data_IF_462702707501
#
_entry.id   IF_462702707501
#
_cell.length_a   1.000
_cell.length_b   1.000
_cell.length_c   1.000
_cell.angle_alpha   90.00
_cell.angle_beta   90.00
_cell.angle_gamma   90.00
#
_symmetry.space_group_name_H-M   'P 1'
#
loop_
_entity.id
_entity.type
_entity.pdbx_description
1 polymer ?
#
# COMPACT_ATOMS: atom_id res chain seq x y z
N UNK A 1 46.66 -114.37 -62.80
CA UNK A 1 45.91 -114.21 -61.64
C UNK A 1 46.19 -115.86 -60.75
N UNK A 2 46.25 -115.07 -59.54
CA UNK A 2 46.53 -116.25 -58.29
C UNK A 2 45.35 -117.00 -58.24
N UNK A 3 45.18 -118.50 -57.76
CA UNK A 3 44.15 -118.44 -58.00
C UNK A 3 43.16 -118.30 -56.66
N UNK A 4 44.06 -117.86 -55.05
CA UNK A 4 43.09 -116.82 -54.35
C UNK A 4 42.07 -116.18 -54.72
N UNK A 5 42.96 -115.01 -56.01
CA UNK A 5 42.27 -113.63 -56.04
C UNK A 5 41.04 -114.45 -57.12
N UNK A 6 41.02 -115.68 -57.88
CA UNK A 6 39.82 -115.91 -58.52
C UNK A 6 38.37 -116.60 -57.59
N UNK A 7 39.05 -116.94 -56.34
CA UNK A 7 37.97 -117.41 -55.55
C UNK A 7 37.41 -116.27 -54.81
N UNK A 8 38.71 -115.48 -54.45
CA UNK A 8 37.76 -113.66 -53.80
C UNK A 8 37.01 -113.30 -54.87
N UNK A 9 37.29 -113.35 -56.27
CA UNK A 9 36.84 -112.63 -57.41
C UNK A 9 35.11 -113.32 -57.53
N UNK A 10 34.97 -114.42 -57.62
CA UNK A 10 33.69 -115.57 -57.84
C UNK A 10 32.66 -114.92 -56.61
N UNK A 11 33.65 -115.32 -55.35
CA UNK A 11 33.01 -115.39 -53.77
C UNK A 11 32.30 -114.13 -53.87
N UNK A 12 32.82 -113.15 -54.22
CA UNK A 12 32.72 -111.39 -53.85
C UNK A 12 31.13 -111.35 -54.88
N UNK A 13 31.42 -111.62 -56.25
CA UNK A 13 30.28 -111.77 -57.57
C UNK A 13 29.01 -112.39 -57.36
N UNK A 14 28.94 -113.24 -56.99
CA UNK A 14 27.91 -114.09 -55.66
C UNK A 14 27.32 -113.27 -54.90
N UNK A 15 28.47 -112.88 -53.78
CA UNK A 15 27.72 -112.01 -52.38
C UNK A 15 26.72 -110.82 -53.23
N UNK A 16 27.66 -110.37 -54.03
CA UNK A 16 26.85 -108.92 -54.64
C UNK A 16 25.62 -109.12 -55.18
N UNK A 17 25.77 -110.31 -56.21
CA UNK A 17 24.59 -110.50 -57.02
C UNK A 17 23.26 -110.64 -55.57
N UNK A 18 23.25 -111.50 -54.86
CA UNK A 18 22.64 -112.58 -53.81
C UNK A 18 22.24 -111.19 -53.09
N UNK A 19 23.12 -110.19 -52.25
CA UNK A 19 23.12 -109.16 -51.32
C UNK A 19 22.32 -107.91 -52.29
N UNK A 20 22.29 -107.89 -53.40
CA UNK A 20 21.77 -106.36 -53.97
C UNK A 20 20.62 -106.24 -53.66
N UNK A 21 19.22 -107.58 -53.87
CA UNK A 21 18.27 -107.42 -53.35
C UNK A 21 17.23 -108.29 -52.52
N UNK A 22 18.34 -108.96 -52.07
CA UNK A 22 17.87 -110.32 -50.84
C UNK A 22 16.68 -109.64 -50.28
N UNK A 23 16.80 -108.31 -49.40
CA UNK A 23 15.22 -108.28 -48.78
C UNK A 23 13.99 -108.39 -49.19
N UNK A 24 14.17 -107.81 -50.39
CA UNK A 24 12.98 -107.61 -51.12
C UNK A 24 12.52 -108.90 -51.85
N UNK A 25 13.27 -109.95 -52.00
CA UNK A 25 12.80 -111.30 -52.38
C UNK A 25 12.57 -112.23 -51.49
N UNK A 26 13.66 -112.38 -50.83
CA UNK A 26 13.69 -113.64 -49.49
C UNK A 26 13.00 -113.85 -48.22
N UNK A 27 12.16 -112.56 -47.75
CA UNK A 27 11.30 -112.33 -47.18
C UNK A 27 9.81 -112.82 -47.70
N UNK A 28 8.86 -112.67 -49.29
CA UNK A 28 8.31 -112.73 -50.02
C UNK A 28 8.26 -114.02 -50.66
N UNK A 29 9.64 -115.09 -50.47
CA UNK A 29 10.06 -116.55 -51.25
C UNK A 29 9.73 -117.63 -49.67
N UNK A 30 9.20 -118.98 -50.39
CA UNK A 30 8.46 -119.76 -49.65
C UNK A 30 9.54 -120.70 -49.19
N UNK A 31 9.62 -121.56 -48.11
CA UNK A 31 10.49 -122.09 -47.31
C UNK A 31 11.27 -123.13 -48.77
N UNK A 32 10.58 -123.74 -49.55
CA UNK A 32 10.78 -124.43 -50.45
C UNK A 32 11.60 -123.58 -51.77
N UNK A 33 11.57 -122.14 -52.19
CA UNK A 33 12.40 -121.50 -53.05
C UNK A 33 13.61 -121.18 -52.17
N UNK A 34 13.51 -120.78 -50.62
CA UNK A 34 14.52 -120.05 -49.56
C UNK A 34 15.47 -121.70 -49.85
N UNK A 35 15.22 -123.13 -49.50
CA UNK A 35 15.91 -124.19 -50.22
C UNK A 35 16.89 -124.43 -50.95
N UNK A 36 15.89 -124.09 -52.00
CA UNK A 36 16.34 -124.11 -53.75
C UNK A 36 17.41 -123.18 -54.03
N UNK A 37 17.56 -121.90 -53.76
CA UNK A 37 18.39 -121.00 -53.41
C UNK A 37 19.43 -121.57 -53.31
N UNK A 38 19.25 -121.68 -51.52
CA UNK A 38 20.74 -122.77 -51.00
C UNK A 38 20.93 -123.23 -51.40
N UNK A 39 20.45 -124.58 -51.93
CA UNK A 39 21.20 -125.60 -53.13
C UNK A 39 22.44 -125.16 -53.77
N UNK A 40 21.63 -123.89 -54.59
CA UNK A 40 22.18 -123.30 -55.73
C UNK A 40 23.38 -122.56 -55.14
N UNK A 41 23.10 -121.93 -53.99
CA UNK A 41 24.54 -121.29 -53.50
C UNK A 41 25.72 -122.59 -53.06
N UNK A 42 25.24 -123.75 -52.36
CA UNK A 42 26.25 -124.94 -52.19
C UNK A 42 26.80 -125.75 -52.91
N UNK A 43 26.58 -125.63 -54.04
CA UNK A 43 26.70 -126.27 -55.73
C UNK A 43 28.01 -125.21 -55.83
N UNK A 44 27.24 -123.94 -56.28
CA UNK A 44 28.44 -122.75 -56.68
C UNK A 44 29.92 -122.93 -55.58
N UNK A 45 29.40 -123.24 -54.30
CA UNK A 45 30.81 -123.09 -52.93
C UNK A 45 31.46 -124.18 -53.24
N UNK A 46 30.99 -125.35 -53.67
CA UNK A 46 31.49 -126.20 -54.61
C UNK A 46 32.93 -125.79 -55.43
N UNK A 47 32.21 -125.67 -56.15
CA UNK A 47 32.41 -125.42 -57.82
C UNK A 47 33.82 -124.38 -57.46
N UNK A 48 33.57 -123.49 -56.65
CA UNK A 48 34.84 -122.20 -56.37
C UNK A 48 35.83 -122.71 -55.28
N UNK A 49 35.39 -123.44 -54.53
CA UNK A 49 36.31 -124.14 -53.70
C UNK A 49 36.71 -122.93 -52.59
N UNK A 50 35.55 -122.07 -52.28
CA UNK A 50 35.65 -121.37 -51.14
C UNK A 50 34.38 -121.03 -50.13
N UNK A 51 34.10 -120.65 -48.75
CA UNK A 51 33.16 -120.79 -48.16
C UNK A 51 32.27 -119.68 -48.44
N UNK A 52 30.99 -120.09 -48.63
CA UNK A 52 29.92 -118.86 -49.09
C UNK A 52 29.18 -118.97 -47.48
N UNK A 53 28.92 -117.85 -46.85
CA UNK A 53 28.26 -117.31 -46.83
C UNK A 53 26.40 -118.11 -46.46
N UNK A 54 25.90 -118.55 -45.67
CA UNK A 54 24.26 -119.08 -45.85
C UNK A 54 23.24 -117.81 -46.03
N UNK A 55 22.19 -118.09 -47.09
CA UNK A 55 21.52 -117.09 -47.80
C UNK A 55 20.60 -116.39 -46.73
N UNK A 56 20.29 -117.02 -45.27
CA UNK A 56 19.39 -116.76 -43.96
C UNK A 56 20.79 -115.07 -43.41
N UNK A 57 22.18 -116.06 -43.71
CA UNK A 57 23.10 -114.92 -42.60
C UNK A 57 23.43 -113.65 -43.50
N UNK A 58 23.22 -113.67 -44.48
CA UNK A 58 23.10 -112.62 -45.82
C UNK A 58 21.77 -111.63 -45.44
N UNK A 59 20.95 -112.24 -45.71
CA UNK A 59 19.82 -111.06 -45.55
C UNK A 59 19.64 -110.27 -44.21
N UNK A 60 19.96 -111.37 -42.72
CA UNK A 60 19.97 -110.89 -41.77
C UNK A 60 21.10 -109.83 -41.74
N UNK A 61 22.26 -109.94 -42.22
CA UNK A 61 23.18 -109.15 -42.48
C UNK A 61 22.93 -107.92 -43.02
N UNK A 62 21.66 -107.80 -43.92
CA UNK A 62 20.98 -106.62 -44.70
C UNK A 62 20.40 -106.00 -44.30
N UNK A 63 20.05 -106.72 -43.55
CA UNK A 63 17.90 -106.14 -42.42
C UNK A 63 18.87 -105.52 -41.41
N UNK A 64 20.27 -106.28 -40.59
CA UNK A 64 20.45 -105.25 -39.47
C UNK A 64 21.31 -104.33 -40.01
N UNK A 65 22.17 -104.05 -40.93
CA UNK A 65 22.72 -103.15 -41.57
C UNK A 65 21.94 -102.07 -41.77
N UNK A 66 20.86 -102.24 -42.79
CA UNK A 66 19.28 -101.39 -43.17
C UNK A 66 18.75 -100.61 -41.91
N UNK A 67 18.35 -101.44 -40.72
CA UNK A 67 17.91 -101.16 -39.71
C UNK A 67 18.35 -100.11 -38.87
N UNK A 68 19.81 -100.51 -38.67
CA UNK A 68 21.07 -99.65 -38.46
C UNK A 68 21.06 -98.08 -38.64
N UNK A 69 21.27 -98.14 -40.10
CA UNK A 69 21.17 -97.05 -41.01
C UNK A 69 20.32 -96.65 -40.44
N UNK A 70 18.98 -96.54 -40.51
CA UNK A 70 17.41 -95.82 -40.20
C UNK A 70 17.29 -95.81 -38.37
N UNK A 71 18.03 -96.08 -38.16
CA UNK A 71 17.70 -95.91 -36.76
C UNK A 71 18.81 -94.97 -36.36
N UNK A 72 20.02 -94.78 -37.09
CA UNK A 72 21.26 -93.65 -36.90
C UNK A 72 20.59 -91.97 -37.35
N UNK A 73 20.25 -92.52 -38.76
CA UNK A 73 19.07 -91.31 -39.70
C UNK A 73 18.23 -90.78 -39.01
N UNK A 74 16.98 -91.56 -38.05
CA UNK A 74 16.55 -91.15 -37.43
C UNK A 74 16.45 -90.27 -35.97
N UNK A 75 17.60 -91.18 -35.79
CA UNK A 75 18.52 -90.36 -33.83
C UNK A 75 19.12 -89.26 -34.66
N UNK A 76 20.04 -88.91 -35.63
CA UNK A 76 20.51 -87.61 -36.06
C UNK A 76 19.67 -86.76 -36.26
N UNK A 77 18.12 -87.03 -36.68
CA UNK A 77 16.87 -86.34 -37.13
C UNK A 77 16.35 -85.96 -36.24
N UNK A 78 15.93 -86.94 -34.96
CA UNK A 78 15.72 -86.18 -33.67
C UNK A 78 16.45 -85.42 -32.98
N UNK A 79 17.32 -85.28 -33.40
CA UNK A 79 19.17 -84.51 -32.75
C UNK A 79 18.40 -83.30 -33.12
N UNK A 80 18.71 -83.29 -34.56
CA UNK A 80 18.29 -82.02 -34.86
C UNK A 80 17.08 -81.28 -34.69
N UNK A 81 16.06 -81.87 -34.61
CA UNK A 81 14.44 -81.27 -34.09
C UNK A 81 14.50 -80.98 -32.55
N UNK A 82 15.16 -81.76 -31.67
CA UNK A 82 15.14 -81.04 -30.51
C UNK A 82 15.74 -80.22 -30.35
N UNK A 83 17.14 -79.80 -31.41
CA UNK A 83 18.45 -78.46 -31.01
C UNK A 83 17.06 -77.11 -31.75
N UNK A 84 16.51 -77.85 -33.08
CA UNK A 84 15.83 -76.60 -33.36
C UNK A 84 15.06 -75.91 -32.22
N UNK A 85 13.85 -77.03 -31.78
CA UNK A 85 13.04 -76.96 -30.91
C UNK A 85 13.74 -75.64 -29.67
N UNK A 86 14.75 -76.32 -29.23
CA UNK A 86 15.54 -75.98 -27.82
C UNK A 86 15.53 -74.11 -28.11
N UNK A 87 16.56 -74.04 -30.13
CA UNK A 87 16.56 -72.29 -30.73
C UNK A 87 14.91 -71.64 -30.54
N UNK A 88 14.17 -72.35 -30.97
CA UNK A 88 13.04 -71.72 -31.15
C UNK A 88 12.60 -71.25 -29.40
N UNK A 89 12.46 -72.32 -28.59
CA UNK A 89 12.12 -72.11 -27.37
C UNK A 89 12.50 -70.65 -26.72
N UNK A 90 14.08 -70.49 -26.56
CA UNK A 90 15.28 -69.06 -26.41
C UNK A 90 14.70 -68.47 -27.51
N UNK A 91 14.39 -68.48 -28.58
CA UNK A 91 14.14 -66.65 -28.96
C UNK A 91 12.42 -66.51 -28.50
N UNK A 92 11.88 -67.48 -28.67
CA UNK A 92 10.72 -66.88 -27.88
C UNK A 92 10.37 -66.28 -26.53
N UNK A 93 11.43 -67.16 -25.57
CA UNK A 93 11.21 -66.62 -24.37
C UNK A 93 11.86 -65.45 -24.56
N UNK A 94 12.85 -64.81 -24.85
CA UNK A 94 13.69 -63.83 -25.03
C UNK A 94 12.96 -62.86 -25.90
N UNK A 95 12.12 -62.89 -27.06
CA UNK A 95 10.88 -61.90 -27.38
C UNK A 95 9.29 -61.84 -26.23
N UNK A 96 9.19 -62.60 -25.83
CA UNK A 96 8.43 -62.53 -24.32
C UNK A 96 9.09 -61.26 -23.28
N UNK A 97 10.41 -61.88 -23.33
CA UNK A 97 10.89 -60.90 -22.26
C UNK A 97 10.80 -59.39 -22.19
N UNK A 98 11.84 -59.08 -24.10
CA UNK A 98 12.03 -58.06 -24.40
C UNK A 98 10.65 -57.39 -24.37
N UNK A 99 9.24 -57.59 -25.24
CA UNK A 99 8.01 -56.89 -24.75
C UNK A 99 7.49 -56.82 -23.51
N UNK A 100 7.67 -57.87 -22.72
CA UNK A 100 7.33 -57.24 -21.26
C UNK A 100 8.60 -56.11 -20.82
N UNK A 101 9.25 -55.96 -20.92
CA UNK A 101 10.61 -54.65 -20.71
C UNK A 101 10.28 -53.47 -21.57
N UNK A 102 9.91 -53.90 -22.65
CA UNK A 102 9.15 -52.61 -23.54
C UNK A 102 7.69 -52.19 -23.24
N UNK A 103 6.94 -53.16 -22.54
CA UNK A 103 5.91 -52.37 -21.83
C UNK A 103 5.85 -51.62 -20.59
N UNK A 104 6.79 -52.32 -19.70
CA UNK A 104 7.17 -51.43 -18.49
C UNK A 104 7.78 -50.46 -18.58
N UNK A 105 8.50 -50.33 -19.58
CA UNK A 105 9.46 -48.56 -19.88
C UNK A 105 8.16 -47.89 -20.19
N UNK A 106 7.41 -47.92 -21.22
CA UNK A 106 6.39 -47.47 -21.63
C UNK A 106 5.36 -46.92 -20.83
N UNK A 107 4.86 -48.23 -19.85
CA UNK A 107 4.41 -47.62 -18.50
C UNK A 107 5.26 -46.55 -17.59
N UNK A 108 6.08 -46.94 -17.09
CA UNK A 108 6.72 -45.79 -16.51
C UNK A 108 7.35 -44.59 -17.15
N UNK A 109 7.35 -44.17 -18.48
CA UNK A 109 6.98 -43.14 -19.53
C UNK A 109 5.92 -42.37 -19.51
N UNK A 110 4.95 -43.13 -19.69
CA UNK A 110 3.58 -42.51 -18.87
C UNK A 110 3.18 -41.84 -17.71
N UNK A 111 3.59 -42.36 -16.47
CA UNK A 111 3.84 -41.84 -15.56
C UNK A 111 4.77 -41.08 -15.72
N UNK A 112 5.98 -40.73 -15.65
CA UNK A 112 6.69 -39.49 -15.60
C UNK A 112 6.43 -38.16 -16.94
N UNK A 113 5.40 -38.51 -18.22
CA UNK A 113 4.53 -37.57 -18.52
C UNK A 113 3.29 -36.94 -18.18
N UNK A 114 3.13 -37.98 -17.34
CA UNK A 114 1.64 -37.72 -16.22
C UNK A 114 1.44 -36.82 -14.79
N UNK A 115 2.98 -36.91 -14.24
CA UNK A 115 3.56 -36.22 -13.27
C UNK A 115 4.41 -35.06 -13.93
N UNK A 116 5.43 -35.14 -14.84
CA UNK A 116 5.76 -33.85 -15.84
C UNK A 116 4.61 -32.52 -16.05
N UNK A 117 3.77 -33.32 -16.91
CA UNK A 117 2.53 -32.20 -16.98
C UNK A 117 1.81 -31.35 -15.51
N UNK A 118 1.40 -32.84 -14.42
CA UNK A 118 0.88 -32.18 -13.18
C UNK A 118 1.88 -30.62 -12.49
N UNK A 119 2.94 -31.55 -12.63
CA UNK A 119 4.31 -30.47 -12.02
C UNK A 119 4.26 -29.03 -12.91
N UNK A 120 4.06 -29.18 -14.38
CA UNK A 120 4.23 -28.00 -15.45
C UNK A 120 2.85 -27.33 -15.10
N UNK A 121 1.44 -28.01 -14.78
CA UNK A 121 0.41 -27.48 -14.71
C UNK A 121 0.34 -26.04 -12.76
N UNK A 122 0.76 -27.28 -12.18
CA UNK A 122 1.31 -26.39 -10.75
C UNK A 122 2.20 -25.19 -10.73
N UNK A 123 3.32 -25.30 -11.61
CA UNK A 123 4.42 -24.47 -11.75
C UNK A 123 3.52 -23.25 -12.77
N UNK A 124 2.67 -23.39 -13.29
CA UNK A 124 2.18 -22.29 -13.99
C UNK A 124 0.69 -21.80 -13.33
N UNK A 125 0.56 -21.89 -12.06
CA UNK A 125 -0.74 -22.03 -11.54
C UNK A 125 -0.16 -21.08 -10.37
N UNK A 126 1.27 -21.62 -10.18
CA UNK A 126 2.18 -20.95 -8.91
C UNK A 126 2.93 -19.71 -9.17
N UNK A 127 3.32 -19.15 -10.63
CA UNK A 127 3.79 -18.61 -11.47
C UNK A 127 2.26 -16.97 -11.09
N UNK A 128 1.27 -18.21 -11.87
CA UNK A 128 0.03 -16.60 -11.95
C UNK A 128 0.02 -16.19 -10.51
N UNK A 129 0.07 -16.96 -9.51
CA UNK A 129 -0.38 -16.19 -7.77
C UNK A 129 0.58 -15.96 -7.55
N UNK A 130 1.94 -16.03 -8.12
CA UNK A 130 3.21 -15.10 -7.99
C UNK A 130 3.03 -13.73 -8.54
N UNK A 131 2.25 -13.64 -9.94
CA UNK A 131 2.39 -12.37 -9.81
C UNK A 131 1.42 -11.44 -9.59
N UNK A 132 0.50 -12.10 -9.14
CA UNK A 132 -0.80 -11.44 -8.46
C UNK A 132 -0.74 -10.65 -7.10
N UNK A 133 0.46 -11.75 -6.20
CA UNK A 133 1.22 -11.02 -5.05
C UNK A 133 2.10 -9.80 -5.55
N UNK A 134 2.99 -9.95 -6.23
CA UNK A 134 3.87 -9.12 -6.90
C UNK A 134 3.15 -7.71 -7.22
N UNK A 135 1.92 -8.00 -8.02
CA UNK A 135 1.12 -6.55 -8.40
C UNK A 135 0.11 -6.11 -7.04
N UNK A 136 -0.04 -6.37 -6.16
CA UNK A 136 -0.48 -6.37 -4.83
C UNK A 136 0.42 -5.38 -3.70
N UNK A 137 1.76 -6.07 -3.63
CA UNK A 137 2.79 -5.77 -3.43
C UNK A 137 2.97 -4.45 -3.87
N UNK A 138 2.86 -4.23 -5.14
CA UNK A 138 3.59 -3.01 -5.65
C UNK A 138 2.14 -1.98 -5.80
N UNK A 139 0.93 -2.35 -5.32
CA UNK A 139 0.26 -1.41 -5.29
C UNK A 139 -0.19 -0.67 -3.54
N UNK A 140 0.27 -1.80 -2.71
CA UNK A 140 0.50 -1.48 -1.21
C UNK A 140 1.54 -0.70 -1.14
N UNK A 141 2.97 -0.50 -1.74
CA UNK A 141 3.97 0.31 -0.90
C UNK A 141 3.48 1.44 -2.11
N UNK A 142 2.95 1.72 -3.25
CA UNK A 142 2.27 2.71 -4.01
C UNK A 142 1.91 3.60 -2.78
N UNK A 143 0.70 2.98 -1.88
CA UNK A 143 -0.25 3.86 -1.11
C UNK A 143 0.26 3.76 0.31
N UNK A 144 1.44 3.00 0.68
CA UNK A 144 2.34 3.83 1.81
C UNK A 144 2.99 4.47 1.52
N UNK A 145 3.57 4.89 0.64
CA UNK A 145 4.60 6.14 0.08
C UNK A 145 3.50 7.53 -0.20
N UNK A 146 2.13 7.16 -0.83
CA UNK A 146 1.44 8.58 -0.61
C UNK A 146 0.77 8.76 0.97
N UNK A 147 0.52 7.88 1.70
CA UNK A 147 0.59 7.80 2.78
C UNK A 147 1.26 8.56 4.07
N UNK A 148 2.38 8.01 3.30
CA UNK A 148 3.41 9.22 4.25
C UNK A 148 4.01 10.18 4.00
N UNK A 149 3.95 10.28 2.47
CA UNK A 149 3.72 12.21 2.33
C UNK A 149 2.53 12.75 2.05
N UNK A 150 1.30 12.51 2.40
CA UNK A 150 0.11 12.84 3.05
C UNK A 150 0.07 12.91 4.64
N UNK A 151 1.12 11.82 5.24
CA UNK A 151 1.48 12.44 6.53
C UNK A 151 2.01 13.54 7.04
N UNK A 152 3.23 13.69 6.00
CA UNK A 152 4.57 14.77 5.85
C UNK A 152 4.08 16.11 5.51
N UNK A 153 2.60 16.16 4.68
CA UNK A 153 2.19 17.10 4.35
C UNK A 153 1.03 17.76 5.40
N UNK A 154 0.71 16.84 6.32
CA UNK A 154 -0.18 17.29 7.15
C UNK A 154 0.62 17.99 8.23
N UNK A 155 1.87 17.16 8.54
CA UNK A 155 2.54 17.75 9.74
C UNK A 155 2.86 19.11 9.50
N UNK A 156 3.43 19.46 8.53
CA UNK A 156 3.35 20.87 7.71
C UNK A 156 2.92 21.55 7.63
N UNK A 157 1.48 21.43 7.43
CA UNK A 157 0.51 22.58 7.70
C UNK A 157 -0.04 22.74 9.33
N UNK A 158 0.35 21.82 9.89
CA UNK A 158 -0.26 21.57 11.12
C UNK A 158 0.96 22.55 12.11
N UNK A 159 2.15 22.36 11.93
CA UNK A 159 2.79 23.37 12.25
C UNK A 159 2.74 24.88 11.92
N UNK A 160 2.63 24.72 10.48
CA UNK A 160 2.32 26.72 9.81
C UNK A 160 1.20 27.01 10.52
N UNK A 161 0.08 26.06 11.47
CA UNK A 161 -0.94 27.07 11.54
C UNK A 161 -0.60 27.04 13.17
N UNK A 162 0.05 26.21 13.98
CA UNK A 162 0.70 26.53 15.36
C UNK A 162 1.67 27.78 15.09
N UNK A 163 1.95 28.10 14.36
CA UNK A 163 2.75 29.32 14.33
C UNK A 163 1.60 30.52 13.65
N UNK A 164 0.76 30.49 13.04
CA UNK A 164 -0.08 31.49 12.89
C UNK A 164 -0.46 31.51 13.94
N UNK A 165 -1.04 30.65 14.47
CA UNK A 165 -1.75 31.05 16.22
C UNK A 165 -0.98 31.74 17.01
N UNK A 166 -0.03 31.44 17.37
CA UNK A 166 1.11 32.00 18.20
C UNK A 166 1.22 32.84 17.96
N UNK A 167 2.02 33.81 16.65
CA UNK A 167 1.73 34.94 15.68
C UNK A 167 0.54 35.84 16.28
N UNK A 168 -0.92 35.11 15.81
CA UNK A 168 -1.74 35.93 16.37
C UNK A 168 -2.53 36.30 17.89
N UNK A 169 -2.19 35.41 18.58
CA UNK A 169 -1.98 35.52 19.75
C UNK A 169 -1.16 36.42 20.46
N UNK A 170 0.15 36.34 19.88
CA UNK A 170 1.26 37.77 20.70
C UNK A 170 0.67 39.21 20.10
N UNK A 171 0.16 38.96 18.87
CA UNK A 171 -0.92 40.38 18.37
C UNK A 171 -1.61 40.67 19.38
N UNK A 172 -2.73 39.63 19.79
CA UNK A 172 -3.68 39.81 20.36
C UNK A 172 -3.74 40.27 21.67
N UNK A 173 -2.26 39.82 22.49
CA UNK A 173 -1.94 40.49 24.29
C UNK A 173 -1.26 41.55 24.16
N UNK A 174 -0.88 42.02 22.69
CA UNK A 174 -0.26 43.43 22.55
C UNK A 174 -1.33 44.39 22.56
N UNK A 175 -2.22 44.09 21.67
CA UNK A 175 -3.43 44.72 21.59
C UNK A 175 -4.40 45.20 23.15
N UNK A 176 -4.42 43.90 23.79
CA UNK A 176 -5.36 43.82 24.59
C UNK A 176 -4.72 44.79 25.78
N UNK A 177 -3.60 44.75 26.03
CA UNK A 177 -2.29 46.14 26.41
C UNK A 177 -2.97 47.09 26.07
N UNK A 178 -2.51 47.34 24.86
CA UNK A 178 -2.74 49.08 24.61
C UNK A 178 -4.35 49.08 24.81
N UNK A 179 -5.62 48.51 24.74
CA UNK A 179 -6.67 48.91 25.29
C UNK A 179 -7.07 49.48 26.93
N UNK A 180 -5.83 48.54 27.66
CA UNK A 180 -6.19 48.49 28.69
C UNK A 180 -5.74 50.44 29.44
N UNK A 181 -4.06 50.65 29.17
CA UNK A 181 -3.76 52.22 28.87
C UNK A 181 -4.33 53.28 28.06
N UNK A 182 -5.46 52.82 27.28
CA UNK A 182 -6.12 53.78 26.52
C UNK A 182 -7.67 53.58 27.42
N UNK A 183 -7.93 52.66 27.99
CA UNK A 183 -9.01 52.95 29.28
C UNK A 183 -9.21 53.20 30.05
N UNK A 184 -7.56 53.64 31.19
CA UNK A 184 -6.86 54.20 31.91
C UNK A 184 -6.84 55.61 31.58
N UNK A 185 -6.26 55.69 30.57
CA UNK A 185 -6.34 57.49 30.03
C UNK A 185 -7.70 57.92 29.98
N UNK A 186 -8.57 57.29 29.23
CA UNK A 186 -9.91 57.85 29.51
C UNK A 186 -11.24 57.91 30.90
N UNK A 187 -10.12 57.19 31.78
CA UNK A 187 -11.24 57.47 32.58
C UNK A 187 -10.04 58.55 33.95
N UNK A 188 -8.81 58.51 33.55
CA UNK A 188 -8.08 59.32 33.90
C UNK A 188 -8.93 61.23 33.05
N UNK A 189 -9.26 60.94 32.18
CA UNK A 189 -9.92 62.34 31.31
C UNK A 189 -11.03 62.36 31.81
N UNK A 190 -11.46 61.87 32.32
CA UNK A 190 -13.37 61.72 32.71
C UNK A 190 -13.21 62.36 34.10
N UNK A 191 -12.33 61.81 35.34
CA UNK A 191 -12.30 62.46 36.32
C UNK A 191 -11.70 63.85 36.34
N UNK A 192 -10.66 64.19 35.39
CA UNK A 192 -10.10 65.27 35.61
C UNK A 192 -11.52 66.40 34.40
N UNK A 193 -12.61 65.85 33.48
CA UNK A 193 -13.79 66.63 33.44
C UNK A 193 -14.74 66.72 34.99
N UNK A 194 -15.16 65.77 35.69
CA UNK A 194 -15.78 65.93 36.58
C UNK A 194 -15.63 66.75 37.59
N UNK A 195 -14.11 67.08 37.78
CA UNK A 195 -13.79 68.00 38.53
C UNK A 195 -13.13 69.40 38.16
N UNK A 196 -13.23 69.37 36.60
CA UNK A 196 -13.45 70.92 36.24
C UNK A 196 -15.11 71.22 36.26
N UNK A 197 -15.81 70.28 35.95
CA UNK A 197 -17.85 70.31 36.00
C UNK A 197 -17.60 71.07 37.37
N UNK A 198 -17.46 70.19 38.29
CA UNK A 198 -17.59 70.95 39.79
C UNK A 198 -17.13 72.57 40.03
N UNK A 199 -15.68 72.78 39.72
CA UNK A 199 -15.39 74.14 39.64
C UNK A 199 -16.23 75.09 39.21
N UNK A 200 -17.26 74.73 37.76
CA UNK A 200 -17.53 75.77 37.16
C UNK A 200 -19.10 76.03 38.10
N UNK A 201 -19.28 75.10 38.32
CA UNK A 201 -20.77 74.51 38.99
C UNK A 201 -20.81 75.71 40.34
N UNK A 202 -19.60 75.71 41.11
CA UNK A 202 -19.62 76.46 42.42
C UNK A 202 -18.93 77.64 41.43
N UNK A 203 -18.59 78.07 40.77
CA UNK A 203 -18.47 79.58 40.31
C UNK A 203 -19.47 79.77 40.25
N UNK A 204 -20.29 79.29 39.17
CA UNK A 204 -21.67 79.68 39.14
C UNK A 204 -22.54 79.84 40.28
N UNK A 205 -22.32 79.06 41.31
CA UNK A 205 -23.06 79.27 42.71
C UNK A 205 -22.88 80.64 43.23
N UNK A 206 -21.11 80.90 42.88
CA UNK A 206 -20.75 82.02 43.68
C UNK A 206 -21.10 83.35 43.04
N UNK A 207 -21.60 82.80 41.62
CA UNK A 207 -21.91 84.22 40.98
C UNK A 207 -23.42 84.83 40.95
N UNK A 208 -24.10 83.85 41.43
CA UNK A 208 -25.83 83.78 41.76
C UNK A 208 -25.86 84.65 43.00
N UNK A 209 -24.73 83.75 43.96
CA UNK A 209 -25.10 84.09 45.47
C UNK A 209 -24.31 86.27 45.33
N UNK A 210 -23.35 86.06 44.61
CA UNK A 210 -23.11 87.42 44.64
C UNK A 210 -24.18 88.77 43.80
N UNK A 211 -24.57 88.55 42.32
CA UNK A 211 -25.78 89.01 42.28
C UNK A 211 -27.30 88.93 43.19
N UNK A 212 -27.48 88.00 43.84
CA UNK A 212 -28.51 88.27 44.50
C UNK A 212 -28.08 89.23 46.01
N UNK A 213 -26.94 88.92 46.48
CA UNK A 213 -26.73 90.01 47.40
C UNK A 213 -26.67 91.87 46.59
N UNK A 214 -25.97 91.79 45.58
CA UNK A 214 -25.92 92.96 45.00
C UNK A 214 -27.53 93.54 44.51
N UNK A 215 -28.21 92.39 43.94
CA UNK A 215 -29.88 92.89 43.69
C UNK A 215 -30.43 93.48 45.01
N UNK A 216 -30.02 92.95 46.20
CA UNK A 216 -31.09 93.37 47.39
C UNK A 216 -29.99 94.74 47.83
N UNK A 217 -28.76 94.56 47.57
CA UNK A 217 -28.31 96.30 48.01
C UNK A 217 -28.71 97.31 46.77
N UNK A 218 -29.47 97.29 45.87
CA UNK A 218 -30.15 97.68 45.01
C UNK A 218 -31.22 98.40 45.65
N UNK A 219 -32.47 96.92 46.10
CA UNK A 219 -33.10 97.62 47.19
C UNK A 219 -33.05 99.23 48.20
N UNK A 220 -32.23 98.43 48.25
CA UNK A 220 -31.87 99.10 49.90
C UNK A 220 -31.33 100.52 49.38
N UNK A 221 -30.40 100.55 48.01
CA UNK A 221 -30.33 102.29 47.86
C UNK A 221 -31.48 102.58 47.20
N UNK A 222 -32.20 102.43 46.59
CA UNK A 222 -33.78 102.96 45.73
C UNK A 222 -34.29 103.07 47.17
N UNK A 223 -34.68 102.46 48.08
CA UNK A 223 -35.32 102.89 49.52
C UNK A 223 -35.05 104.16 49.97
N UNK A 224 -33.44 104.41 50.16
CA UNK A 224 -32.72 105.58 50.61
C UNK A 224 -32.79 106.75 49.53
N UNK A 225 -32.98 106.42 48.21
CA UNK A 225 -32.99 107.82 47.26
C UNK A 225 -34.31 108.11 47.51
N UNK A 226 -35.16 107.17 47.59
CA UNK A 226 -36.80 107.90 47.82
C UNK A 226 -37.08 108.90 49.30
N UNK A 227 -36.20 108.25 50.24
CA UNK A 227 -36.59 108.55 51.20
C UNK A 227 -35.60 110.29 51.22
N UNK A 228 -34.44 110.33 50.90
CA UNK A 228 -33.83 111.22 50.50
C UNK A 228 -34.16 112.26 49.51
N UNK A 229 -35.38 112.24 48.49
CA UNK A 229 -35.67 112.55 47.48
C UNK A 229 -37.31 113.06 48.36
N UNK A 230 -38.21 112.73 49.48
CA UNK A 230 -38.88 112.61 50.15
C UNK A 230 -38.02 113.99 51.34
N UNK A 231 -37.19 113.94 51.80
CA UNK A 231 -36.43 114.59 52.59
C UNK A 231 -36.12 115.74 51.95
N UNK A 232 -35.92 115.90 50.66
CA UNK A 232 -35.60 117.06 49.81
C UNK A 232 -36.92 117.74 49.33
N UNK A 233 -37.78 117.37 49.40
CA UNK A 233 -38.90 117.89 49.44
C UNK A 233 -39.62 118.57 49.95
N UNK A 234 -39.51 117.90 51.42
CA UNK A 234 -39.50 118.51 52.71
C UNK A 234 -38.96 119.77 53.00
N UNK A 235 -37.26 119.59 52.56
CA UNK A 235 -36.73 120.86 52.68
C UNK A 235 -36.91 121.79 52.05
N UNK A 236 -37.33 121.26 50.69
CA UNK A 236 -37.65 122.41 49.80
C UNK A 236 -39.45 123.11 50.10
N UNK A 237 -40.07 122.48 51.11
CA UNK A 237 -41.64 123.35 50.65
C UNK A 237 -40.95 124.08 52.33
N UNK A 238 -40.40 123.50 53.58
CA UNK A 238 -39.69 124.18 54.84
C UNK A 238 -39.23 125.73 53.92
N UNK A 239 -38.40 125.93 53.17
CA UNK A 239 -37.65 126.94 52.37
C UNK A 239 -38.95 128.23 51.96
N UNK A 240 -39.30 127.17 50.77
CA UNK A 240 -40.80 127.91 50.24
C UNK A 240 -41.83 128.40 51.02
N UNK A 241 -41.79 127.95 52.33
CA UNK A 241 -42.80 128.41 53.34
C UNK A 241 -42.39 129.86 54.13
N UNK A 242 -40.53 130.00 54.51
CA UNK A 242 -39.82 130.19 54.83
C UNK A 242 -39.88 131.71 54.00
N UNK A 243 -39.60 131.89 52.71
CA UNK A 243 -39.62 132.90 51.59
C UNK A 243 -41.70 133.32 51.84
N UNK A 244 -42.35 132.45 51.60
CA UNK A 244 -43.47 132.93 51.97
C UNK A 244 -43.99 134.15 53.29
N UNK A 245 -43.15 133.76 54.43
CA UNK A 245 -43.38 134.71 55.21
C UNK A 245 -42.54 135.66 55.40
N UNK A 246 -41.54 135.41 54.96
CA UNK A 246 -41.02 136.98 54.58
C UNK A 246 -41.29 137.37 52.78
N UNK A 247 -42.32 136.81 52.19
CA UNK A 247 -42.94 138.29 51.23
C UNK A 247 -44.27 139.21 52.06
N UNK A 248 -45.13 138.12 52.61
CA UNK A 248 -46.16 139.12 53.68
C UNK A 248 -45.25 140.14 54.29
N UNK A 249 -44.70 140.31 54.21
CA UNK A 249 -44.18 141.62 55.15
C UNK A 249 -42.33 142.03 54.33
N UNK A 250 -43.34 142.90 53.01
CA UNK A 250 -41.97 143.96 52.06
C UNK A 250 -42.83 145.45 51.87
N UNK A 251 -41.59 146.32 51.25
CA UNK A 251 -40.09 146.24 50.87
C UNK A 251 -39.54 146.85 51.75
N UNK A 252 -38.27 147.26 51.75
CA UNK A 252 -37.32 146.76 50.66
C UNK A 252 -35.84 147.05 51.24
N UNK A 253 -35.18 146.12 50.54
CA UNK A 253 -33.52 146.38 49.58
C UNK A 253 -32.64 147.51 50.41
N UNK A 254 -31.54 147.01 49.75
CA UNK A 254 -29.75 146.28 49.38
C UNK A 254 -29.25 146.33 50.19
N UNK A 255 -28.41 144.75 50.23
CA UNK A 255 -27.26 145.41 49.88
C UNK A 255 -26.26 143.77 49.21
N UNK A 256 -25.24 143.98 48.26
CA UNK A 256 -25.04 143.20 47.21
C UNK A 256 -23.44 142.03 47.37
N UNK A 257 -23.39 141.15 47.81
CA UNK A 257 -22.42 140.27 47.37
C UNK A 257 -22.56 139.32 46.48
N UNK A 258 -22.83 140.19 45.24
CA UNK A 258 -22.42 138.64 44.25
C UNK A 258 -21.62 137.72 44.04
N UNK A 259 -22.41 136.43 43.60
CA UNK A 259 -22.40 135.10 43.25
C UNK A 259 -21.09 134.73 41.69
N UNK A 260 -20.17 133.93 41.66
CA UNK A 260 -20.21 133.11 40.49
C UNK A 260 -18.99 131.72 40.91
N UNK A 261 -19.39 131.07 40.15
CA UNK A 261 -20.00 130.60 39.21
C UNK A 261 -19.85 128.99 39.25
N UNK A 262 -20.84 128.09 38.53
CA UNK A 262 -21.04 126.39 38.05
C UNK A 262 -19.66 126.03 37.48
N UNK A 263 -19.00 124.82 37.64
CA UNK A 263 -18.23 123.88 36.77
C UNK A 263 -18.73 122.66 37.10
N UNK A 264 -19.22 121.64 37.13
CA UNK A 264 -19.48 120.13 36.51
C UNK A 264 -18.43 119.93 35.61
N UNK A 265 -17.48 119.14 35.78
CA UNK A 265 -17.27 118.02 34.61
C UNK A 265 -16.76 116.54 35.32
N UNK A 266 -17.46 115.96 34.97
CA UNK A 266 -17.07 114.13 35.16
C UNK A 266 -15.60 114.02 34.39
N UNK A 267 -14.95 113.46 35.23
CA UNK A 267 -13.80 112.50 34.43
C UNK A 267 -13.20 111.38 35.19
N UNK A 268 -13.42 110.20 35.15
CA UNK A 268 -12.71 108.62 35.50
C UNK A 268 -12.15 108.72 36.81
N UNK A 269 -12.86 107.71 37.19
CA UNK A 269 -11.38 107.33 38.85
C UNK A 269 -10.71 106.19 38.02
N UNK A 270 -9.28 106.08 38.27
CA UNK A 270 -8.61 105.40 37.51
C UNK A 270 -7.78 104.06 38.52
N UNK A 271 -7.51 102.91 38.93
CA UNK A 271 -7.51 101.64 39.48
C UNK A 271 -6.43 102.29 40.50
N UNK A 272 -6.84 101.49 41.95
CA UNK A 272 -5.85 100.89 43.07
C UNK A 272 -4.80 100.05 42.37
N UNK A 273 -3.96 100.36 42.42
CA UNK A 273 -3.31 98.66 41.25
C UNK A 273 -2.71 97.85 42.28
N UNK A 274 -3.24 96.86 41.60
CA UNK A 274 -2.26 95.24 41.98
C UNK A 274 -1.18 95.39 43.45
N UNK A 275 -1.37 94.31 44.13
CA UNK A 275 -0.46 93.63 44.89
C UNK A 275 -0.13 92.72 44.00
N UNK A 276 0.88 92.77 43.42
CA UNK A 276 2.11 91.83 43.02
C UNK A 276 3.23 91.66 43.24
N UNK A 277 3.84 91.30 44.03
CA UNK A 277 5.10 90.24 43.92
C UNK A 277 5.33 89.62 45.12
N UNK A 278 4.94 88.42 45.93
CA UNK A 278 5.67 87.47 46.19
C UNK A 278 5.79 86.34 45.80
N UNK A 279 6.93 85.60 45.47
CA UNK A 279 7.85 84.79 45.15
C UNK A 279 7.22 83.29 45.50
N UNK A 280 6.96 82.42 44.10
CA UNK A 280 7.48 81.00 44.29
C UNK A 280 7.57 80.14 45.95
N UNK A 281 7.31 78.92 45.82
CA UNK A 281 8.15 78.06 44.66
C UNK A 281 6.85 77.00 44.56
N UNK A 282 7.40 76.35 43.39
CA UNK A 282 6.98 74.69 43.28
C UNK A 282 7.13 73.49 43.94
N UNK A 283 6.11 72.80 43.84
CA UNK A 283 5.93 70.84 43.25
C UNK A 283 5.05 70.74 42.80
#
# INVERSE_FOLDING_TARGET
MGPQVLKRFYSCTIESILTGCITAWYGNCSASDRKTVQRVVCTAQYITGARLPAIQDLYIRRCQRKALKIVKENSEDSAKIREVSKRLYAQLKESEKRHKEERDRMQFSRRLDEQSKHLQWVEGEAGERGQKVEDLQRLLGGMELEGAVLRGKIAASEADLLQLRAAKEGVTEELEKELAVLKEKIHHLDDMLKSQQRKVRHMIEQLQNSRTVIQERERVIRDLEEKVAFLEAENTEMRDQIEYFLEGQKPASPIEMRAKEVGIFLFFCPPSSMHRNKSLPSI
#
